data_IF_613986373514
#
_entry.id   IF_613986373514
#
_cell.length_a   1.000
_cell.length_b   1.000
_cell.length_c   1.000
_cell.angle_alpha   90.00
_cell.angle_beta   90.00
_cell.angle_gamma   90.00
#
_symmetry.space_group_name_H-M   'P 1'
#
loop_
_entity.id
_entity.type
_entity.pdbx_description
1 polymer ?
#
# COMPACT_ATOMS: atom_id res chain seq x y z
N UNK A 1 -10.05 15.59 14.09
CA UNK A 1 -10.16 14.29 13.41
C UNK A 1 -10.66 14.51 11.99
N UNK A 2 -9.49 14.81 11.05
CA UNK A 2 -9.88 14.50 9.60
C UNK A 2 -9.10 13.59 9.16
N UNK A 3 -10.12 12.83 8.50
CA UNK A 3 -9.68 11.33 7.50
C UNK A 3 -9.47 11.94 6.26
N UNK A 4 -8.35 11.34 5.90
CA UNK A 4 -8.41 11.31 3.70
C UNK A 4 -7.31 10.07 3.50
N UNK A 5 -7.39 9.63 2.82
CA UNK A 5 -6.80 8.08 2.16
C UNK A 5 -6.73 8.75 0.63
N UNK A 6 -5.71 7.88 0.18
CA UNK A 6 -5.11 7.70 -1.51
C UNK A 6 -4.88 6.50 -1.63
N UNK A 7 -5.23 5.62 -3.02
CA UNK A 7 -4.56 4.67 -3.53
C UNK A 7 -3.19 4.65 -3.69
N UNK A 8 -2.25 4.21 -3.40
CA UNK A 8 -1.11 3.32 -3.77
C UNK A 8 -0.98 2.97 -4.33
N UNK A 9 0.27 2.54 -5.34
CA UNK A 9 0.59 0.94 -5.86
C UNK A 9 1.98 1.46 -6.44
N UNK A 10 3.02 0.35 -5.36
CA UNK A 10 4.15 0.22 -5.34
C UNK A 10 4.88 -1.25 -6.31
N UNK A 11 6.01 0.12 -7.46
CA UNK A 11 6.49 -1.23 -8.22
C UNK A 11 7.42 -2.02 -7.39
N UNK A 12 7.52 -3.59 -7.18
CA UNK A 12 8.41 -4.03 -6.26
C UNK A 12 9.71 -4.04 -7.23
N UNK A 13 10.78 -3.53 -6.50
CA UNK A 13 12.01 -3.90 -7.04
C UNK A 13 12.42 -5.48 -7.57
N UNK A 14 11.76 -5.95 -6.63
CA UNK A 14 12.01 -7.85 -7.16
C UNK A 14 10.84 -8.30 -6.80
N UNK A 15 10.31 -9.76 -7.98
CA UNK A 15 8.75 -10.09 -8.27
C UNK A 15 9.20 -10.81 -6.94
N UNK A 16 7.86 -10.39 -6.06
CA UNK A 16 7.35 -11.51 -5.11
C UNK A 16 7.01 -11.96 -5.21
N UNK A 17 6.76 -13.64 -4.39
CA UNK A 17 7.18 -14.82 -5.13
C UNK A 17 5.86 -15.42 -3.17
N UNK A 18 4.84 -15.74 -4.02
CA UNK A 18 4.08 -16.31 -2.72
C UNK A 18 3.45 -18.01 -3.23
N UNK A 19 3.24 -18.76 -2.00
CA UNK A 19 2.55 -19.98 -2.42
C UNK A 19 1.59 -20.07 -3.90
N UNK A 20 0.81 -18.87 -3.93
CA UNK A 20 -0.07 -19.28 -5.15
C UNK A 20 0.10 -18.40 -5.80
N UNK A 21 0.86 -17.56 -6.19
CA UNK A 21 1.64 -16.36 -7.49
C UNK A 21 2.91 -15.84 -7.50
N UNK A 22 3.30 -15.03 -8.07
CA UNK A 22 3.97 -14.45 -8.21
C UNK A 22 3.72 -12.39 -8.34
N UNK A 23 4.00 -11.28 -8.02
CA UNK A 23 3.62 -9.81 -8.20
C UNK A 23 4.80 -9.24 -8.39
N UNK A 24 4.99 -8.26 -9.06
CA UNK A 24 5.82 -7.09 -9.41
C UNK A 24 5.04 -5.98 -8.85
N UNK A 25 3.94 -5.83 -8.06
CA UNK A 25 3.24 -4.59 -7.72
C UNK A 25 2.61 -5.15 -6.28
N UNK A 26 2.49 -4.01 -5.31
CA UNK A 26 1.65 -4.00 -4.52
C UNK A 26 0.76 -3.00 -4.36
N UNK A 27 -0.37 -2.85 -4.24
CA UNK A 27 -1.43 -2.36 -4.04
C UNK A 27 -1.91 -1.91 -2.33
N UNK A 28 -1.65 -0.66 -2.45
CA UNK A 28 -1.61 -0.21 -0.66
C UNK A 28 -3.21 1.00 -0.32
N UNK A 29 -2.87 1.39 0.25
CA UNK A 29 -3.89 2.84 0.36
C UNK A 29 -2.97 4.07 1.89
N UNK A 30 -2.52 4.99 1.47
CA UNK A 30 -1.98 6.22 2.82
C UNK A 30 -3.10 6.89 3.18
N UNK A 31 -2.80 6.54 4.55
CA UNK A 31 -4.32 6.84 5.15
C UNK A 31 -3.71 8.47 6.21
N UNK A 32 -4.18 9.42 5.91
CA UNK A 32 -3.92 11.03 7.11
C UNK A 32 -4.82 10.80 8.27
N UNK A 33 -4.44 10.94 8.86
CA UNK A 33 -5.29 11.42 10.34
C UNK A 33 -4.77 12.07 10.98
N UNK A 34 -5.53 13.49 10.96
CA UNK A 34 -4.83 15.13 11.41
C UNK A 34 -3.47 15.00 11.12
N UNK A 35 -2.54 15.19 11.81
CA UNK A 35 -0.78 14.83 11.54
C UNK A 35 -0.42 13.83 11.55
N UNK A 36 -1.52 12.95 11.38
CA UNK A 36 -0.45 11.35 11.59
C UNK A 36 -0.37 10.83 9.90
N UNK A 37 0.38 10.05 10.07
CA UNK A 37 0.47 8.88 8.41
C UNK A 37 0.01 7.32 8.77
N UNK A 38 -0.37 6.85 8.16
CA UNK A 38 -0.31 5.31 8.11
C UNK A 38 -0.88 4.69 6.68
N UNK A 39 -0.24 3.51 6.74
CA UNK A 39 -0.03 2.68 5.37
C UNK A 39 -0.57 1.15 5.43
N UNK A 40 -1.02 0.42 4.93
CA UNK A 40 -2.09 -0.59 4.54
C UNK A 40 -1.91 -1.15 2.90
N UNK A 41 -2.10 -2.42 3.28
CA UNK A 41 -2.28 -3.37 1.96
C UNK A 41 -3.91 -3.29 1.66
N UNK A 42 -4.62 -2.94 0.60
CA UNK A 42 -5.30 -3.39 0.02
C UNK A 42 -5.69 -4.41 -0.48
#
# INVERSE_FOLDING_TARGET
MKLDYEPITLDLKTTFRVAHGASDQRHNVLVHLDDGVGEAAA
#
